data_IF_760286731964
#
_entry.id   IF_760286731964
#
_cell.length_a   1.000
_cell.length_b   1.000
_cell.length_c   1.000
_cell.angle_alpha   90.00
_cell.angle_beta   90.00
_cell.angle_gamma   90.00
#
_symmetry.space_group_name_H-M   'P 1'
#
loop_
_entity.id
_entity.type
_entity.pdbx_description
1 polymer ?
#
# COMPACT_ATOMS: atom_id res chain seq x y z
N UNK A 1 4.07 -27.21 9.27
CA UNK A 1 5.87 -27.78 8.27
C UNK A 1 5.73 -26.33 8.46
N UNK A 2 6.86 -26.30 9.27
CA UNK A 2 7.18 -24.42 8.72
C UNK A 2 8.59 -24.22 8.35
N UNK A 3 8.59 -23.71 6.95
CA UNK A 3 9.30 -24.16 5.99
C UNK A 3 10.23 -22.51 6.28
N UNK A 4 11.48 -22.88 7.13
CA UNK A 4 12.60 -21.74 6.98
C UNK A 4 13.55 -21.11 5.84
N UNK A 5 12.76 -19.77 5.55
CA UNK A 5 13.02 -18.57 4.66
C UNK A 5 14.38 -18.89 4.36
N UNK A 6 15.72 -18.68 5.56
CA UNK A 6 16.80 -18.65 5.28
C UNK A 6 17.33 -19.41 4.07
N UNK A 7 16.71 -20.07 3.78
CA UNK A 7 17.42 -20.84 2.56
C UNK A 7 16.57 -20.81 0.81
N UNK A 8 15.68 -19.99 0.89
CA UNK A 8 14.74 -19.82 -0.18
C UNK A 8 15.36 -18.16 -0.52
N UNK A 9 16.70 -18.64 -1.38
CA UNK A 9 16.97 -17.37 -2.48
C UNK A 9 15.46 -17.53 -3.89
N UNK A 10 14.38 -16.39 -3.05
CA UNK A 10 13.33 -15.85 -3.91
C UNK A 10 14.18 -16.04 -5.55
N UNK A 11 14.66 -16.23 -6.33
CA UNK A 11 14.42 -16.53 -7.71
C UNK A 11 12.94 -16.81 -8.09
N UNK A 12 11.77 -16.34 -7.89
CA UNK A 12 10.66 -16.64 -8.22
C UNK A 12 9.93 -15.68 -9.12
N UNK A 13 9.99 -15.86 -10.64
CA UNK A 13 9.20 -15.28 -11.47
C UNK A 13 7.67 -14.79 -11.54
N UNK A 14 7.16 -14.11 -10.61
CA UNK A 14 6.07 -13.67 -10.08
C UNK A 14 5.60 -12.90 -11.49
N UNK A 15 4.47 -12.65 -11.82
CA UNK A 15 3.58 -11.77 -12.78
C UNK A 15 2.84 -10.99 -11.64
N UNK A 16 3.18 -10.26 -10.89
CA UNK A 16 2.66 -9.72 -9.74
C UNK A 16 3.20 -8.22 -9.63
N UNK A 17 2.68 -7.01 -9.71
CA UNK A 17 3.09 -5.62 -9.01
C UNK A 17 2.73 -5.87 -7.68
N UNK A 18 3.60 -5.37 -6.57
CA UNK A 18 3.42 -5.33 -5.10
C UNK A 18 3.33 -3.69 -5.00
N UNK A 19 1.97 -2.89 -4.85
CA UNK A 19 2.45 -1.65 -4.62
C UNK A 19 1.82 -0.67 -2.78
N UNK A 20 3.07 -0.73 -2.61
CA UNK A 20 2.65 0.44 -1.44
C UNK A 20 1.60 1.13 -1.05
N UNK A 21 1.22 1.64 -0.57
CA UNK A 21 -0.10 2.51 -0.32
C UNK A 21 -0.25 3.36 0.47
N UNK A 22 1.05 3.07 1.68
CA UNK A 22 1.61 4.17 2.74
C UNK A 22 1.08 3.74 4.18
N UNK A 23 1.06 5.02 4.91
CA UNK A 23 1.38 4.48 6.41
C UNK A 23 2.11 4.56 7.14
N UNK A 24 3.20 4.16 6.55
CA UNK A 24 4.76 4.33 6.79
C UNK A 24 5.75 3.46 5.95
N UNK A 25 6.71 3.92 5.80
CA UNK A 25 7.63 3.06 4.55
C UNK A 25 7.95 1.05 5.09
N UNK A 26 7.16 0.78 5.90
CA UNK A 26 7.78 -0.84 6.17
C UNK A 26 7.12 -1.25 5.17
N UNK A 27 5.73 -1.18 4.49
CA UNK A 27 5.64 -2.09 3.41
C UNK A 27 6.93 -2.30 2.15
N UNK A 28 7.53 -0.48 1.90
CA UNK A 28 8.43 -0.56 0.78
C UNK A 28 9.92 -1.21 1.15
N UNK A 29 10.13 -1.14 2.54
CA UNK A 29 11.28 -1.64 3.22
C UNK A 29 10.84 -3.40 3.27
N UNK A 30 9.93 -3.81 3.49
CA UNK A 30 9.44 -5.60 3.42
C UNK A 30 9.99 -5.82 1.94
N UNK A 31 8.72 -4.82 1.29
CA UNK A 31 9.06 -5.62 -0.18
C UNK A 31 10.38 -5.16 -0.52
N UNK A 32 11.17 -4.18 -0.53
CA UNK A 32 13.13 -3.97 -0.74
C UNK A 32 13.40 -5.52 -0.17
N UNK A 33 13.32 -5.77 0.98
CA UNK A 33 13.76 -6.55 1.85
C UNK A 33 14.01 -7.99 0.79
N UNK A 34 12.52 -8.44 0.56
CA UNK A 34 12.37 -9.93 -0.26
C UNK A 34 11.98 -9.56 -1.63
N UNK A 35 12.95 -8.41 -2.04
CA UNK A 35 13.15 -8.14 -3.36
C UNK A 35 11.60 -8.82 -4.49
N UNK A 36 10.56 -8.38 -3.82
CA UNK A 36 9.76 -8.17 -4.62
C UNK A 36 8.77 -6.69 -5.27
N UNK A 37 9.87 -5.92 -4.78
CA UNK A 37 9.68 -3.86 -4.94
C UNK A 37 10.42 -4.04 -6.28
N UNK A 38 9.58 -3.80 -7.82
CA UNK A 38 10.03 -3.63 -9.04
C UNK A 38 10.61 -2.07 -8.80
N UNK A 39 9.91 -1.21 -8.44
CA UNK A 39 10.57 0.54 -8.82
C UNK A 39 10.31 0.98 -6.75
N UNK A 40 10.74 2.53 -7.06
CA UNK A 40 9.75 3.23 -5.90
C UNK A 40 9.00 3.95 -6.05
N UNK A 41 7.67 4.03 -5.47
CA UNK A 41 6.63 5.22 -5.81
C UNK A 41 6.17 5.88 -5.11
N UNK A 42 5.07 6.43 -4.95
CA UNK A 42 4.77 7.56 -4.36
C UNK A 42 4.80 7.39 -2.74
N UNK A 43 3.84 6.23 -2.65
CA UNK A 43 3.72 6.24 -1.25
C UNK A 43 4.63 5.09 -0.37
N UNK A 44 5.74 5.23 -0.68
CA UNK A 44 7.12 4.29 0.28
C UNK A 44 7.46 4.90 1.26
N UNK A 45 7.37 6.25 1.28
CA UNK A 45 8.16 6.90 2.03
C UNK A 45 7.44 8.17 2.65
N UNK A 46 6.39 8.14 2.96
CA UNK A 46 5.16 9.22 3.24
C UNK A 46 4.18 7.92 4.49
N UNK A 47 3.54 9.21 5.04
CA UNK A 47 2.66 8.48 6.02
C UNK A 47 1.21 9.17 5.64
N UNK A 48 0.91 8.34 4.58
CA UNK A 48 -1.22 9.10 3.87
C UNK A 48 -1.85 8.01 4.78
N UNK A 49 -2.71 9.26 5.53
CA UNK A 49 -3.58 8.85 6.36
C UNK A 49 -5.08 8.61 5.87
N UNK A 50 -5.24 9.80 5.01
CA UNK A 50 -6.77 9.35 4.26
C UNK A 50 -6.60 10.00 2.51
N UNK A 51 -5.72 9.93 2.03
CA UNK A 51 -4.96 10.55 0.79
C UNK A 51 -4.98 10.15 0.01
N UNK A 52 -4.57 8.31 -0.21
CA UNK A 52 -4.36 7.68 -0.96
C UNK A 52 -5.15 7.70 -2.24
N UNK A 53 -6.39 7.64 -1.79
CA UNK A 53 -7.76 7.76 -2.95
C UNK A 53 -8.04 8.73 -4.04
N UNK A 54 -7.79 9.98 -3.13
CA UNK A 54 -8.03 11.75 -3.96
C UNK A 54 -6.57 11.72 -4.45
N UNK A 55 -5.19 10.97 -4.30
CA UNK A 55 -4.20 11.68 -4.92
C UNK A 55 -4.02 10.77 -6.32
N UNK A 56 -4.89 9.56 -6.54
CA UNK A 56 -4.82 8.61 -7.42
C UNK A 56 -6.02 9.57 -8.40
N UNK A 57 -7.43 10.09 -7.67
CA UNK A 57 -8.42 10.41 -8.22
C UNK A 57 -8.04 11.31 -8.93
N UNK A 58 -7.14 12.19 -8.73
CA UNK A 58 -6.71 13.89 -8.84
C UNK A 58 -5.61 13.49 -9.95
N UNK A 59 -5.13 12.50 -10.33
CA UNK A 59 -3.66 12.24 -11.13
C UNK A 59 -2.54 12.90 -10.43
N UNK A 60 -2.29 12.57 -9.06
CA UNK A 60 -1.26 13.42 -8.45
C UNK A 60 -0.94 14.80 -8.54
N UNK A 61 -2.13 15.72 -9.08
CA UNK A 61 -1.85 17.11 -9.73
C UNK A 61 -1.25 18.19 -8.48
N UNK A 62 -1.55 17.62 -6.85
CA UNK A 62 -1.24 18.53 -6.02
C UNK A 62 -0.60 17.55 -5.24
N UNK A 63 0.20 16.95 -5.51
CA UNK A 63 0.48 15.60 -4.94
C UNK A 63 1.85 16.48 -3.44
N UNK A 64 2.88 17.32 -4.07
CA UNK A 64 3.74 17.96 -3.86
C UNK A 64 3.66 19.52 -3.25
N UNK A 65 2.87 19.43 -3.64
CA UNK A 65 2.20 21.54 -3.63
C UNK A 65 0.48 21.51 -3.75
N UNK A 66 0.27 22.64 -2.78
CA UNK A 66 0.68 23.21 -1.59
C UNK A 66 1.24 22.13 -0.45
N UNK A 67 2.22 22.59 0.42
CA UNK A 67 2.60 21.89 1.79
C UNK A 67 2.26 22.40 2.68
N UNK A 68 2.13 22.17 3.62
CA UNK A 68 1.73 22.85 5.11
C UNK A 68 3.34 23.06 5.40
N UNK A 69 3.40 23.63 7.00
CA UNK A 69 4.99 23.76 7.52
C UNK A 69 5.29 22.58 7.84
N UNK A 70 4.35 21.65 8.27
CA UNK A 70 4.39 20.28 8.97
C UNK A 70 4.95 19.37 8.02
N UNK A 71 4.90 20.12 6.30
CA UNK A 71 5.10 18.84 5.04
C UNK A 71 4.11 18.18 4.70
N UNK A 72 2.88 18.36 5.21
CA UNK A 72 1.83 17.43 4.65
C UNK A 72 0.71 18.78 3.56
N UNK A 73 0.78 17.64 2.15
CA UNK A 73 -0.09 18.24 1.04
C UNK A 73 -1.90 18.12 1.60
N UNK A 74 -2.61 18.84 0.53
CA UNK A 74 -3.86 18.86 0.95
C UNK A 74 -4.64 17.70 1.20
N UNK A 75 -4.07 16.85 0.60
CA UNK A 75 -4.78 15.50 0.96
C UNK A 75 -4.37 14.38 1.60
N UNK A 76 -4.08 15.33 3.11
CA UNK A 76 -2.98 14.55 4.27
C UNK A 76 -2.38 13.77 4.30
N UNK A 77 -1.12 13.68 3.27
CA UNK A 77 0.21 13.09 2.76
C UNK A 77 1.17 13.76 3.56
N UNK A 78 1.48 13.10 4.46
CA UNK A 78 2.87 13.61 5.00
C UNK A 78 4.00 13.03 4.92
N UNK A 79 4.81 13.86 4.34
CA UNK A 79 6.32 13.21 4.00
C UNK A 79 7.37 13.60 5.39
N UNK A 80 7.51 12.42 5.58
CA UNK A 80 8.46 12.97 7.20
C UNK A 80 10.08 13.09 6.70
N UNK A 81 10.60 11.91 5.63
CA UNK A 81 11.88 12.59 5.66
C UNK A 81 11.96 13.34 4.37
N UNK A 82 11.41 13.95 3.57
CA UNK A 82 11.68 14.59 2.56
C UNK A 82 11.05 16.40 2.59
N UNK A 83 11.27 16.99 2.19
CA UNK A 83 10.96 18.69 2.25
C UNK A 83 11.46 19.42 3.40
N UNK A 84 12.88 18.76 3.80
CA UNK A 84 13.36 18.94 5.29
C UNK A 84 14.01 20.84 4.97
N UNK A 85 14.80 20.92 4.02
CA UNK A 85 15.40 22.04 3.78
C UNK A 85 15.45 22.71 1.97
N UNK A 86 15.52 24.11 2.14
CA UNK A 86 15.37 24.41 0.69
C UNK A 86 15.71 24.03 -0.14
N UNK A 87 17.28 24.07 0.17
CA UNK A 87 18.13 23.23 -0.72
C UNK A 87 17.71 22.13 -1.70
N UNK A 88 16.67 21.36 -1.17
CA UNK A 88 16.53 19.87 -1.92
C UNK A 88 14.85 20.06 -2.10
N UNK A 89 13.79 20.87 -2.00
CA UNK A 89 12.66 21.07 -2.11
C UNK A 89 12.54 20.70 -3.64
N UNK A 90 13.66 21.15 -4.85
CA UNK A 90 13.41 21.13 -6.07
C UNK A 90 13.55 19.63 -6.61
N UNK A 91 14.30 18.99 -6.08
CA UNK A 91 14.78 17.54 -6.29
C UNK A 91 13.64 16.73 -5.22
N UNK A 92 13.58 17.13 -4.20
CA UNK A 92 12.21 16.01 -3.79
C UNK A 92 10.69 16.15 -4.77
N UNK A 93 10.48 17.42 -5.31
CA UNK A 93 9.09 17.77 -5.76
C UNK A 93 9.70 16.76 -6.94
N UNK A 94 10.46 16.88 -7.76
CA UNK A 94 10.96 15.55 -9.37
C UNK A 94 10.93 14.33 -8.73
N UNK A 95 11.65 14.33 -7.85
CA UNK A 95 11.94 12.73 -7.25
C UNK A 95 10.14 12.30 -6.88
N UNK A 96 9.30 13.23 -6.40
CA UNK A 96 8.03 12.63 -6.75
C UNK A 96 7.21 12.52 -7.64
N UNK A 97 7.53 13.60 -8.64
CA UNK A 97 6.43 13.55 -10.16
C UNK A 97 6.99 12.47 -10.71
N UNK A 98 8.55 11.60 -11.14
CA UNK A 98 8.86 10.43 -11.58
C UNK A 98 7.90 9.16 -10.84
N UNK A 99 7.91 9.70 -9.02
CA UNK A 99 7.00 8.18 -8.85
C UNK A 99 5.86 8.35 -9.29
N UNK A 100 4.88 9.10 -9.09
CA UNK A 100 3.51 9.49 -9.42
C UNK A 100 3.45 9.54 -11.50
N UNK A 101 4.22 9.80 -11.95
CA UNK A 101 3.80 9.40 -12.98
C UNK A 101 4.10 7.86 -13.27
N UNK A 102 5.41 7.58 -12.73
CA UNK A 102 5.43 5.84 -12.55
C UNK A 102 4.43 5.40 -12.54
N UNK A 103 3.69 4.93 -10.98
CA UNK A 103 2.58 4.47 -10.79
C UNK A 103 0.91 5.03 -12.33
N UNK A 104 0.72 5.65 -12.45
CA UNK A 104 -0.12 6.07 -13.32
C UNK A 104 0.52 5.40 -14.52
N UNK A 105 1.35 5.14 -14.77
CA UNK A 105 1.53 4.52 -16.01
C UNK A 105 1.76 3.10 -16.04
N UNK A 106 1.85 2.37 -15.35
CA UNK A 106 1.77 1.50 -14.34
C UNK A 106 0.43 1.02 -14.22
N UNK A 107 -0.65 2.00 -13.67
CA UNK A 107 -2.40 1.63 -13.42
C UNK A 107 -2.61 1.58 -15.30
N UNK A 108 -2.45 2.33 -15.64
CA UNK A 108 -3.06 2.57 -17.42
C UNK A 108 -2.19 1.21 -18.19
N UNK A 109 -0.93 1.09 -18.00
CA UNK A 109 -0.29 -0.18 -19.05
C UNK A 109 -1.69 -1.14 -18.93
N UNK A 110 -1.80 -1.50 -17.22
CA UNK A 110 -2.62 -2.65 -16.80
C UNK A 110 -4.13 -2.54 -17.14
N UNK A 111 -4.58 -1.59 -17.68
CA UNK A 111 -5.69 -1.14 -17.71
C UNK A 111 -6.16 -1.30 -19.21
N UNK A 112 -6.33 -2.68 -19.80
CA UNK A 112 -6.78 -2.86 -20.99
C UNK A 112 -7.70 -3.51 -20.91
N UNK A 113 -8.42 -3.80 -21.64
CA UNK A 113 -9.69 -5.26 -22.12
C UNK A 113 -8.50 -6.43 -22.12
N UNK A 114 -7.13 -6.38 -23.45
CA UNK A 114 -6.44 -7.10 -23.73
C UNK A 114 -5.89 -8.08 -22.81
N UNK A 115 -5.38 -7.10 -22.03
CA UNK A 115 -5.02 -7.78 -20.69
C UNK A 115 -5.95 -9.37 -19.80
N UNK A 116 -7.47 -8.97 -20.11
CA UNK A 116 -8.09 -10.11 -19.66
C UNK A 116 -7.83 -11.35 -20.25
N UNK A 117 -7.55 -11.18 -22.11
CA UNK A 117 -7.36 -12.44 -22.96
C UNK A 117 -5.91 -12.51 -22.75
N UNK A 118 -4.74 -11.62 -22.76
CA UNK A 118 -3.06 -12.23 -22.45
C UNK A 118 -2.14 -11.78 -21.36
N UNK A 119 -3.06 -12.32 -19.83
CA UNK A 119 -2.62 -12.15 -18.90
C UNK A 119 -2.27 -10.78 -18.00
N UNK A 120 -2.84 -9.96 -18.21
CA UNK A 120 -2.36 -8.53 -17.49
C UNK A 120 -1.80 -8.73 -15.90
N UNK A 121 -0.72 -7.82 -15.69
CA UNK A 121 -0.18 -8.24 -14.35
C UNK A 121 -1.04 -7.76 -13.24
N UNK A 122 -1.13 -8.60 -12.40
CA UNK A 122 -1.95 -7.92 -11.12
C UNK A 122 -1.54 -7.54 -10.18
N UNK A 123 -1.87 -6.19 -9.98
CA UNK A 123 -2.00 -5.37 -9.15
C UNK A 123 -2.01 -5.59 -7.28
N UNK A 124 -1.10 -5.96 -6.62
CA UNK A 124 -1.43 -6.22 -4.95
C UNK A 124 -1.12 -4.78 -4.55
N UNK A 125 -2.01 -3.98 -4.25
CA UNK A 125 -2.18 -2.60 -3.12
C UNK A 125 -2.01 -3.23 -1.67
N UNK A 126 -1.03 -2.79 -0.85
CA UNK A 126 -0.53 -3.17 0.55
C UNK A 126 -0.86 -1.85 1.27
N UNK A 127 -1.72 -1.87 2.22
CA UNK A 127 -1.83 -0.74 3.18
C UNK A 127 -1.23 -1.41 4.76
N UNK A 128 -0.20 -0.78 5.25
CA UNK A 128 -0.30 -0.62 6.78
C UNK A 128 -1.32 -0.11 7.57
N UNK A 129 -2.23 -0.36 8.05
CA UNK A 129 -2.99 0.37 8.87
C UNK A 129 -2.31 0.88 10.26
N UNK A 130 -3.25 2.30 10.01
CA UNK A 130 -2.80 3.25 11.34
C UNK A 130 -1.68 2.31 12.44
N UNK A 131 -1.19 3.37 13.21
CA UNK A 131 -1.12 2.44 14.99
C UNK A 131 -1.17 3.47 15.59
N UNK A 132 -1.47 3.33 17.15
CA UNK A 132 -2.17 4.04 18.04
C UNK A 132 -1.53 5.65 18.28
N UNK A 133 0.12 5.25 18.22
CA UNK A 133 0.76 6.46 18.09
C UNK A 133 0.18 7.13 17.60
N UNK A 134 0.29 6.92 16.17
CA UNK A 134 -0.61 8.02 14.99
C UNK A 134 -1.59 9.09 15.43
N UNK A 135 -2.30 8.68 16.44
CA UNK A 135 -3.35 9.88 17.09
C UNK A 135 -2.62 10.75 17.87
N UNK A 136 -1.72 10.74 18.04
CA UNK A 136 -1.12 11.73 18.72
C UNK A 136 0.14 12.25 17.94
N UNK A 137 0.65 11.81 16.32
CA UNK A 137 1.47 12.75 15.89
C UNK A 137 0.82 14.14 15.76
N UNK A 138 1.58 14.98 15.08
CA UNK A 138 1.05 16.35 14.31
C UNK A 138 0.37 17.25 15.19
N UNK A 139 0.57 17.54 16.83
CA UNK A 139 -0.17 17.48 17.85
C UNK A 139 -1.78 17.09 18.15
N UNK A 140 -1.53 16.13 17.40
CA UNK A 140 -3.48 15.68 17.43
C UNK A 140 -4.00 15.90 16.41
N UNK A 141 -3.18 16.32 15.61
CA UNK A 141 -4.19 16.62 14.05
C UNK A 141 -4.79 15.14 13.63
N UNK A 142 -4.42 13.89 13.51
CA UNK A 142 -4.84 12.49 13.71
C UNK A 142 -5.58 11.97 14.37
N UNK A 143 -6.20 12.24 15.61
CA UNK A 143 -6.46 12.08 16.57
C UNK A 143 -8.45 11.25 15.93
N UNK A 144 -8.89 11.98 14.77
CA UNK A 144 -9.57 11.12 14.61
C UNK A 144 -9.41 10.59 12.74
N UNK A 145 -8.36 9.66 12.65
CA UNK A 145 -7.78 8.80 11.83
C UNK A 145 -9.53 8.41 11.05
N UNK A 146 -9.42 8.62 9.07
CA UNK A 146 -10.40 7.94 8.77
C UNK A 146 -10.17 6.40 9.16
N UNK A 147 -11.26 5.46 8.76
CA UNK A 147 -11.02 3.75 9.33
C UNK A 147 -10.61 3.19 8.23
N UNK A 148 -9.42 2.47 8.22
CA UNK A 148 -8.12 2.30 7.07
C UNK A 148 -9.64 1.55 6.17
N UNK A 149 -9.97 0.24 6.63
CA UNK A 149 -11.19 -0.56 5.59
C UNK A 149 -12.13 0.95 4.68
N UNK A 150 -12.46 2.01 5.93
CA UNK A 150 -13.27 2.73 4.82
C UNK A 150 -12.34 3.61 3.72
N UNK A 151 -11.05 3.93 4.21
CA UNK A 151 -10.46 4.38 3.52
C UNK A 151 -9.90 3.65 1.87
N UNK A 152 -9.29 2.34 2.35
CA UNK A 152 -9.68 1.21 0.95
C UNK A 152 -10.87 1.04 0.15
N UNK A 153 -12.07 1.29 0.84
CA UNK A 153 -13.27 1.56 0.15
C UNK A 153 -13.24 2.46 -0.57
N UNK A 154 -12.67 3.71 -0.47
CA UNK A 154 -12.75 4.89 -1.66
C UNK A 154 -11.92 4.55 -2.64
N UNK A 155 -10.23 4.19 -2.01
CA UNK A 155 -9.44 3.40 -3.18
C UNK A 155 -9.98 2.58 -4.08
N UNK A 156 -10.89 1.46 -3.88
CA UNK A 156 -11.48 0.69 -4.51
C UNK A 156 -12.43 1.55 -5.58
N UNK A 157 -13.27 2.62 -4.97
CA UNK A 157 -14.47 3.00 -5.97
C UNK A 157 -13.90 4.00 -7.14
N UNK A 158 -12.52 4.94 -6.66
CA UNK A 158 -11.47 5.35 -7.72
C UNK A 158 -11.10 4.69 -8.90
N UNK A 159 -10.61 3.37 -7.81
CA UNK A 159 -9.85 2.37 -9.17
C UNK A 159 -10.95 1.67 -10.04
N UNK A 160 -12.14 0.94 -9.60
CA UNK A 160 -12.80 0.68 -10.73
C UNK A 160 -13.49 2.15 -11.48
N UNK A 161 -14.15 3.07 -10.89
CA UNK A 161 -14.01 4.04 -12.19
C UNK A 161 -13.27 4.79 -12.81
N UNK A 162 -11.81 4.63 -12.52
CA UNK A 162 -10.54 5.33 -13.52
C UNK A 162 -10.36 4.35 -14.32
N UNK A 163 -9.82 2.98 -13.96
CA UNK A 163 -9.40 1.33 -14.41
C UNK A 163 -10.22 0.59 -13.84
N UNK A 164 -11.40 0.68 -14.96
CA UNK A 164 -12.11 -0.39 -14.94
C UNK A 164 -11.96 -2.19 -15.81
N UNK A 165 -10.73 -2.18 -16.02
CA UNK A 165 -10.36 -3.78 -16.69
C UNK A 165 -8.94 -3.95 -15.59
N UNK A 166 -8.65 -2.91 -14.68
CA UNK A 166 -7.60 -3.49 -13.36
C UNK A 166 -7.80 -4.70 -12.95
N UNK A 167 -6.92 -5.83 -13.16
CA UNK A 167 -6.71 -6.59 -11.91
C UNK A 167 -6.38 -6.42 -10.83
N UNK A 168 -6.66 -6.31 -9.66
CA UNK A 168 -5.97 -5.80 -8.42
C UNK A 168 -6.68 -6.29 -7.18
N UNK A 169 -6.25 -6.18 -5.87
CA UNK A 169 -6.64 -6.82 -5.06
C UNK A 169 -5.58 -5.60 -3.81
N UNK A 170 -6.77 -5.29 -3.02
CA UNK A 170 -6.49 -4.11 -2.02
C UNK A 170 -5.76 -4.96 -0.70
N UNK A 171 -4.88 -5.12 -0.16
CA UNK A 171 -4.23 -5.67 1.25
C UNK A 171 -4.56 -4.93 2.18
N UNK A 172 -5.43 -4.46 3.64
CA UNK A 172 -5.48 -3.55 4.72
C UNK A 172 -4.85 -4.80 5.90
N UNK A 173 -3.86 -4.23 6.64
CA UNK A 173 -3.15 -4.92 7.68
C UNK A 173 -3.41 -3.92 8.83
N UNK A 174 -4.56 -4.40 9.51
CA UNK A 174 -4.68 -3.25 10.97
C UNK A 174 -3.72 -3.48 11.69
N UNK A 175 -3.29 -2.60 12.81
CA UNK A 175 -2.94 -2.77 13.87
C UNK A 175 -2.86 -1.89 14.83
N UNK A 176 -4.07 -0.73 14.79
CA UNK A 176 -4.21 0.32 15.88
C UNK A 176 -5.14 -0.45 17.39
N UNK A 177 -4.27 -0.41 18.41
CA UNK A 177 -4.99 -0.75 19.72
C UNK A 177 -5.88 0.11 19.61
N UNK A 178 -6.50 1.11 19.56
CA UNK A 178 -7.35 1.83 20.14
C UNK A 178 -8.38 2.04 19.22
N UNK A 179 -8.30 1.61 17.66
CA UNK A 179 -9.61 1.74 16.77
C UNK A 179 -9.77 0.17 16.75
N UNK A 180 -8.95 -0.77 16.93
CA UNK A 180 -9.56 -2.26 16.77
C UNK A 180 -8.90 -3.27 17.72
N UNK A 181 -9.70 -4.22 18.06
CA UNK A 181 -9.74 -5.27 18.98
C UNK A 181 -8.91 -6.15 18.12
N UNK A 182 -8.18 -7.24 18.76
CA UNK A 182 -7.45 -8.89 18.65
C UNK A 182 -8.71 -9.49 18.06
N UNK A 183 -10.02 -9.40 18.25
CA UNK A 183 -10.96 -10.02 17.70
C UNK A 183 -11.98 -9.68 17.11
N UNK A 184 -11.29 -8.32 16.18
CA UNK A 184 -11.72 -7.52 15.18
C UNK A 184 -11.71 -8.70 14.14
N UNK A 185 -13.64 -8.89 13.45
CA UNK A 185 -13.66 -9.23 12.56
C UNK A 185 -13.42 -8.64 11.11
N UNK A 186 -12.32 -9.53 10.57
CA UNK A 186 -12.06 -8.91 9.45
C UNK A 186 -13.03 -9.18 8.63
N UNK A 187 -13.76 -8.63 7.41
CA UNK A 187 -14.19 -8.64 5.93
C UNK A 187 -13.39 -9.43 5.09
N UNK A 188 -13.27 -10.34 4.19
CA UNK A 188 -13.08 -10.50 3.11
C UNK A 188 -14.14 -10.12 2.22
N UNK A 189 -14.16 -8.80 1.44
CA UNK A 189 -14.93 -8.32 1.19
C UNK A 189 -14.23 -8.94 -0.71
N UNK A 190 -14.72 -10.40 -1.34
CA UNK A 190 -13.98 -10.74 -2.43
C UNK A 190 -14.52 -10.06 -3.41
N UNK A 191 -15.72 -9.79 -3.35
CA UNK A 191 -16.67 -9.22 -4.55
C UNK A 191 -16.64 -7.79 -4.79
N UNK A 192 -15.74 -6.80 -3.53
CA UNK A 192 -14.88 -5.59 -3.85
C UNK A 192 -13.36 -5.13 -3.69
N UNK A 193 -12.88 -6.25 -4.23
CA UNK A 193 -11.07 -6.57 -4.48
C UNK A 193 -10.15 -6.01 -2.98
N UNK A 194 -11.26 -6.19 -2.04
CA UNK A 194 -10.36 -5.62 -0.39
C UNK A 194 -10.33 -7.10 0.40
N UNK A 195 -8.87 -6.84 0.96
CA UNK A 195 -9.06 -7.98 2.15
C UNK A 195 -8.19 -7.49 3.11
N UNK A 196 -8.77 -7.63 4.09
CA UNK A 196 -8.51 -7.03 5.39
C UNK A 196 -7.97 -8.37 6.39
N UNK A 197 -6.85 -7.56 7.18
CA UNK A 197 -5.91 -8.81 8.15
C UNK A 197 -5.89 -7.79 9.38
N UNK A 198 -6.51 -8.94 10.33
CA UNK A 198 -6.30 -7.97 11.57
C UNK A 198 -4.62 -8.31 12.54
N UNK A 199 -3.91 -7.59 12.79
CA UNK A 199 -2.57 -7.73 13.25
C UNK A 199 -2.26 -6.82 14.30
N UNK A 200 -3.58 -6.17 14.74
CA UNK A 200 -3.77 -6.04 16.57
C UNK A 200 -2.75 -6.96 17.21
N UNK A 201 -1.92 -6.26 18.28
CA UNK A 201 -1.59 -6.83 19.19
C UNK A 201 -1.48 -6.34 20.30
N UNK A 202 -0.68 -6.96 21.61
CA UNK A 202 -0.85 -6.79 22.69
C UNK A 202 0.20 -5.55 23.46
N UNK A 203 0.00 -5.59 24.20
CA UNK A 203 1.37 -4.91 25.43
C UNK A 203 2.29 -5.80 25.64
N UNK A 204 3.40 -5.74 24.51
CA UNK A 204 4.95 -6.76 24.97
C UNK A 204 5.40 -7.41 23.87
N UNK A 205 4.14 -7.59 23.01
CA UNK A 205 4.56 -8.21 21.34
C UNK A 205 5.28 -7.42 20.66
N UNK A 206 6.37 -7.84 20.09
CA UNK A 206 6.81 -6.76 18.48
C UNK A 206 5.62 -6.66 17.39
N UNK A 207 5.40 -5.71 17.33
CA UNK A 207 4.34 -4.93 16.06
C UNK A 207 5.18 -4.95 14.77
N UNK A 208 6.31 -4.67 14.56
CA UNK A 208 6.99 -4.60 13.62
C UNK A 208 7.22 -5.83 12.95
N UNK A 209 7.69 -7.25 14.22
CA UNK A 209 7.96 -8.55 13.85
C UNK A 209 7.19 -9.13 12.98
N UNK A 210 5.72 -8.99 13.95
CA UNK A 210 4.11 -9.55 13.93
C UNK A 210 3.71 -9.30 12.17
N UNK A 211 3.82 -7.65 12.08
CA UNK A 211 3.34 -6.69 10.63
C UNK A 211 4.00 -7.61 9.78
N UNK A 212 5.39 -7.92 9.56
CA UNK A 212 6.33 -8.49 8.84
C UNK A 212 5.71 -9.72 8.78
N UNK A 213 5.78 -10.86 9.22
CA UNK A 213 5.35 -12.07 9.43
C UNK A 213 3.94 -12.40 8.81
N UNK A 214 3.14 -11.09 8.82
CA UNK A 214 1.58 -11.57 8.45
C UNK A 214 2.01 -11.25 6.96
N UNK A 215 2.89 -9.72 6.74
CA UNK A 215 2.68 -9.51 5.25
C UNK A 215 3.31 -10.41 4.21
N UNK A 216 4.53 -11.17 4.63
CA UNK A 216 5.14 -12.38 4.47
C UNK A 216 3.90 -13.70 4.12
N UNK A 217 2.95 -13.40 4.40
CA UNK A 217 2.15 -15.05 4.79
C UNK A 217 1.56 -14.59 3.39
N UNK A 218 1.12 -13.22 3.56
CA UNK A 218 0.22 -12.46 2.68
C UNK A 218 0.89 -12.87 1.28
N UNK A 219 2.02 -12.28 0.86
CA UNK A 219 2.43 -12.60 -0.42
C UNK A 219 2.66 -13.77 -0.70
N UNK A 220 3.01 -14.60 0.25
CA UNK A 220 3.72 -16.29 0.01
C UNK A 220 2.39 -16.78 -1.09
N UNK A 221 0.94 -16.67 -0.15
CA UNK A 221 -0.11 -16.96 -0.52
C UNK A 221 -1.00 -16.83 -1.84
N UNK A 222 -0.70 -14.96 -2.36
CA UNK A 222 -0.99 -14.49 -3.36
C UNK A 222 0.14 -14.61 -4.48
N UNK A 223 1.32 -14.92 -4.36
CA UNK A 223 1.99 -15.80 -5.66
C UNK A 223 1.66 -17.30 -5.86
N UNK A 224 0.99 -17.64 -5.09
CA UNK A 224 0.81 -19.15 -4.72
C UNK A 224 -0.37 -19.24 -5.78
N UNK A 225 -1.58 -18.46 -5.55
CA UNK A 225 -3.25 -18.44 -6.18
C UNK A 225 -2.72 -18.01 -7.27
N UNK A 226 -1.68 -16.84 -7.89
CA UNK A 226 -1.58 -16.59 -9.18
C UNK A 226 -0.92 -17.53 -10.04
N UNK A 227 -0.26 -18.39 -9.41
CA UNK A 227 0.79 -19.79 -10.00
C UNK A 227 -0.37 -20.82 -10.38
N UNK A 228 -1.30 -20.79 -9.43
CA UNK A 228 -2.49 -22.17 -9.36
C UNK A 228 -3.14 -21.69 -10.62
N UNK A 229 -3.71 -20.49 -10.66
CA UNK A 229 -4.65 -19.92 -11.55
C UNK A 229 -4.31 -20.04 -13.77
N UNK A 230 -2.66 -20.01 -13.49
CA UNK A 230 -2.23 -19.75 -14.66
C UNK A 230 -1.87 -21.57 -15.28
N UNK A 231 -1.48 -22.00 -13.87
CA UNK A 231 -2.13 -23.75 -14.57
C UNK A 231 -2.76 -24.17 -15.28
N UNK A 232 -4.29 -23.48 -14.86
CA UNK A 232 -5.50 -24.12 -15.13
C UNK A 232 -5.81 -23.52 -16.82
N UNK A 233 -5.09 -22.59 -16.77
CA UNK A 233 -5.05 -22.12 -18.41
C UNK A 233 -4.68 -22.87 -19.90
N UNK A 234 -4.31 -23.96 -19.34
CA UNK A 234 -3.26 -24.70 -20.42
C UNK A 234 -3.33 -26.34 -20.08
#
# INVERSE_FOLDING_TARGET
MYICISCISINIIFNMLFVSIGIDCDVANFLTKYNLRKASLPFDWNVSYNGVSKCIDCDFKKFTEPLSVERINEDDVYFHHDFLNETTILTDKEKYDRRCLRLLNMLEMNNTADSNANGGVPILFIRKGHMCYHHEEQNGKYKNITDDYEDAKKLNSVLLSKYPHLKYKIIVILGCTECFKKDTVCVKDTDNNIEVYNNVCDAGEDRNKLFEECLLNICIEKIREDRENKKLIF
#
